data_IF_674708094339
#
_entry.id   IF_674708094339
#
_cell.length_a   1.000
_cell.length_b   1.000
_cell.length_c   1.000
_cell.angle_alpha   90.00
_cell.angle_beta   90.00
_cell.angle_gamma   90.00
#
_symmetry.space_group_name_H-M   'P 1'
#
loop_
_entity.id
_entity.type
_entity.pdbx_description
1 polymer ?
#
# COMPACT_ATOMS: atom_id res chain seq x y z
N UNK A 1 18.68 -10.92 43.54
CA UNK A 1 18.79 -10.88 42.23
C UNK A 1 19.73 -9.54 42.19
N UNK A 2 20.94 -9.26 41.79
CA UNK A 2 21.52 -8.67 41.64
C UNK A 2 20.94 -7.71 39.97
N UNK A 3 20.53 -6.59 39.60
CA UNK A 3 20.22 -6.04 38.29
C UNK A 3 22.01 -6.00 37.79
N UNK A 4 21.87 -7.19 36.99
CA UNK A 4 23.39 -6.42 36.10
C UNK A 4 22.67 -5.89 34.76
N UNK A 5 23.32 -4.67 35.15
CA UNK A 5 23.42 -3.83 34.47
C UNK A 5 24.08 -3.99 32.68
N UNK A 6 23.16 -3.94 32.13
CA UNK A 6 23.75 -4.19 30.21
C UNK A 6 24.91 -3.35 30.00
N UNK A 7 25.78 -3.72 29.22
CA UNK A 7 27.29 -3.47 29.04
C UNK A 7 26.82 -2.33 28.34
N UNK A 8 27.77 -1.23 28.68
CA UNK A 8 27.91 0.09 28.14
C UNK A 8 29.20 0.15 26.99
N UNK A 9 29.02 1.59 26.39
CA UNK A 9 30.12 2.05 25.63
C UNK A 9 31.20 1.91 26.55
N UNK A 10 30.94 2.98 27.92
CA UNK A 10 32.24 2.38 28.33
C UNK A 10 32.70 1.04 28.86
N UNK A 11 32.09 0.37 29.30
CA UNK A 11 32.37 -1.03 29.08
C UNK A 11 33.74 -1.77 28.15
N UNK A 12 33.08 -1.20 27.21
CA UNK A 12 33.61 -1.97 26.19
C UNK A 12 34.91 -1.19 25.99
N UNK A 13 34.52 0.53 26.27
CA UNK A 13 36.24 1.41 25.88
C UNK A 13 37.16 0.71 27.43
N UNK A 14 36.89 0.08 28.19
CA UNK A 14 37.76 -0.15 29.46
C UNK A 14 38.24 -1.26 29.13
N UNK A 15 37.41 -1.92 28.60
CA UNK A 15 38.27 -3.82 28.20
C UNK A 15 38.78 -4.08 27.18
N UNK A 16 38.73 -3.03 25.84
CA UNK A 16 39.59 -2.84 24.89
C UNK A 16 40.65 -1.93 24.93
N UNK A 17 40.89 -1.04 26.30
CA UNK A 17 42.04 -0.05 26.68
C UNK A 17 42.36 0.60 25.57
N UNK A 18 40.65 1.54 25.20
CA UNK A 18 40.89 2.34 24.15
C UNK A 18 40.12 3.75 25.00
N UNK A 19 40.01 4.89 24.33
CA UNK A 19 39.25 5.61 24.34
C UNK A 19 37.64 5.98 23.98
N UNK A 20 36.65 6.51 24.74
CA UNK A 20 35.01 5.97 24.14
C UNK A 20 35.36 6.69 22.77
N UNK A 21 35.81 7.74 22.78
CA UNK A 21 36.05 8.63 21.06
C UNK A 21 36.33 7.14 19.97
N UNK A 22 37.22 6.45 20.58
CA UNK A 22 38.15 5.27 19.34
C UNK A 22 37.13 3.98 19.59
N UNK A 23 36.10 3.40 20.14
CA UNK A 23 34.93 2.89 20.93
C UNK A 23 34.12 3.48 19.56
N UNK A 24 33.51 4.66 19.69
CA UNK A 24 32.56 5.22 18.86
C UNK A 24 32.91 5.49 17.64
N UNK A 25 33.87 5.97 17.47
CA UNK A 25 34.87 5.40 15.66
C UNK A 25 34.34 3.97 14.91
N UNK A 26 34.87 3.01 15.74
CA UNK A 26 34.69 1.95 15.07
C UNK A 26 33.46 1.07 14.96
N UNK A 27 32.00 1.52 16.61
CA UNK A 27 30.72 1.41 15.76
C UNK A 27 30.08 1.86 14.55
N UNK A 28 30.89 3.26 14.74
CA UNK A 28 30.24 3.72 13.13
C UNK A 28 30.92 3.70 11.86
N UNK A 29 31.68 2.51 12.31
CA UNK A 29 32.66 2.03 10.70
C UNK A 29 33.70 3.27 10.18
N UNK A 30 34.04 4.43 11.32
CA UNK A 30 34.99 5.59 10.81
C UNK A 30 36.15 4.35 11.26
N UNK A 31 37.31 4.76 9.77
CA UNK A 31 38.69 4.48 10.04
C UNK A 31 39.67 4.75 11.24
N UNK A 32 39.65 3.51 11.77
CA UNK A 32 41.12 4.00 13.23
C UNK A 32 42.13 2.85 12.85
N UNK A 33 42.81 2.80 13.44
CA UNK A 33 44.03 2.10 13.17
C UNK A 33 43.75 0.77 13.80
N UNK A 34 43.96 -0.19 12.45
CA UNK A 34 43.06 -1.88 12.45
C UNK A 34 43.89 -2.38 14.06
N UNK A 35 44.96 -2.30 14.62
CA UNK A 35 44.90 -2.78 16.15
C UNK A 35 43.84 -2.58 16.99
N UNK A 36 43.64 -0.96 17.31
CA UNK A 36 42.18 -0.60 17.73
C UNK A 36 40.99 -1.37 17.32
N UNK A 37 40.56 -1.26 16.40
CA UNK A 37 39.73 -1.65 15.61
C UNK A 37 39.72 -3.26 16.17
N UNK A 38 40.55 -4.27 16.19
CA UNK A 38 40.28 -5.68 16.43
C UNK A 38 40.09 -5.65 17.91
N UNK A 39 40.92 -4.89 18.97
CA UNK A 39 40.90 -4.74 20.35
C UNK A 39 39.17 -4.27 20.71
N UNK A 40 38.45 -3.59 20.10
CA UNK A 40 36.89 -3.17 20.47
C UNK A 40 35.70 -3.98 19.91
N UNK A 41 36.71 -4.85 18.59
CA UNK A 41 35.74 -5.83 17.92
C UNK A 41 35.58 -6.60 19.32
N UNK A 42 36.81 -7.25 19.68
CA UNK A 42 37.13 -8.09 20.41
C UNK A 42 35.98 -8.15 22.01
N UNK A 43 36.44 -6.90 22.71
CA UNK A 43 35.53 -6.64 23.76
C UNK A 43 34.03 -6.62 23.71
N UNK A 44 33.72 -6.25 22.12
CA UNK A 44 32.24 -6.04 22.06
C UNK A 44 31.89 -7.82 21.82
N UNK A 45 32.77 -8.53 21.53
CA UNK A 45 32.29 -9.81 21.33
C UNK A 45 32.13 -10.27 22.67
N UNK A 46 33.50 -10.06 23.73
CA UNK A 46 33.59 -10.38 24.82
C UNK A 46 32.52 -10.13 26.14
N UNK A 47 32.17 -9.07 26.01
CA UNK A 47 30.91 -8.03 27.01
C UNK A 47 29.12 -8.59 26.27
N UNK A 48 29.58 -9.29 24.90
CA UNK A 48 28.27 -9.20 24.67
C UNK A 48 27.63 -8.19 24.28
N UNK A 49 28.02 -6.65 24.13
CA UNK A 49 27.83 -5.67 23.69
C UNK A 49 26.85 -5.41 22.95
N UNK A 50 25.02 -5.05 23.03
CA UNK A 50 24.69 -4.67 22.06
C UNK A 50 24.78 -3.01 21.47
N UNK A 51 24.62 -2.80 20.15
CA UNK A 51 24.87 -1.16 20.08
C UNK A 51 23.85 -0.53 20.27
N UNK A 52 23.37 0.21 20.78
CA UNK A 52 22.50 0.83 20.99
C UNK A 52 21.95 1.29 19.81
N UNK A 53 21.19 1.48 19.49
CA UNK A 53 20.73 1.94 17.43
C UNK A 53 20.28 3.41 18.26
N UNK A 54 19.31 3.55 19.17
CA UNK A 54 18.90 4.62 19.55
C UNK A 54 19.76 5.46 20.09
N UNK A 55 20.64 5.32 20.52
CA UNK A 55 21.41 6.02 21.20
C UNK A 55 22.74 6.62 20.27
N UNK A 56 22.55 5.44 18.89
CA UNK A 56 22.98 6.40 18.08
C UNK A 56 22.41 7.26 17.46
N UNK A 57 21.23 6.78 16.53
CA UNK A 57 20.30 7.88 16.30
C UNK A 57 19.98 9.11 16.64
N UNK A 58 20.04 9.70 17.85
CA UNK A 58 20.15 10.82 19.01
C UNK A 58 21.55 11.66 18.47
N UNK A 59 22.94 10.88 17.96
CA UNK A 59 23.86 11.79 17.56
C UNK A 59 24.03 11.69 15.89
N UNK A 60 23.71 10.99 15.10
CA UNK A 60 23.22 10.89 13.35
C UNK A 60 21.76 12.00 13.24
N UNK A 61 21.26 12.15 14.11
CA UNK A 61 19.58 12.22 13.61
C UNK A 61 19.16 11.64 12.80
N UNK A 62 19.44 10.48 12.54
CA UNK A 62 18.71 9.39 12.12
C UNK A 62 18.75 8.27 12.92
N UNK A 63 17.73 7.58 12.34
CA UNK A 63 17.44 6.79 13.44
C UNK A 63 17.18 4.62 12.73
N UNK A 64 17.23 5.51 11.66
CA UNK A 64 17.37 3.68 10.42
C UNK A 64 15.55 3.39 10.80
N UNK A 65 14.91 3.97 11.38
CA UNK A 65 13.33 3.38 11.16
C UNK A 65 12.43 4.38 10.67
N UNK A 66 11.16 3.76 9.78
CA UNK A 66 10.65 4.33 8.97
C UNK A 66 8.97 3.52 9.48
N UNK A 67 8.32 4.65 9.70
CA UNK A 67 6.62 4.19 10.31
C UNK A 67 6.23 3.91 9.06
N UNK A 68 5.16 2.52 9.27
CA UNK A 68 3.98 2.20 7.83
C UNK A 68 2.86 2.40 8.51
N UNK A 69 1.79 3.29 7.94
CA UNK A 69 0.45 3.53 8.47
C UNK A 69 -0.21 2.79 7.85
N UNK A 70 -0.98 1.60 7.94
CA UNK A 70 -2.12 0.84 6.77
C UNK A 70 -3.14 0.81 7.87
N UNK A 71 -4.21 0.87 7.13
CA UNK A 71 -5.92 0.16 7.85
C UNK A 71 -5.13 -1.13 8.64
N UNK A 72 -5.35 -2.08 7.66
CA UNK A 72 -4.81 -3.42 8.33
C UNK A 72 -4.47 -4.44 7.56
N UNK A 73 -4.23 -5.65 8.24
CA UNK A 73 -3.06 -6.84 7.04
C UNK A 73 -4.41 -7.57 6.47
N UNK A 74 -5.62 -7.95 7.01
CA UNK A 74 -6.44 -8.71 6.45
C UNK A 74 -6.57 -8.37 5.15
N UNK A 75 -6.93 -7.23 4.24
CA UNK A 75 -7.03 -6.59 3.21
C UNK A 75 -5.64 -7.37 2.10
N UNK A 76 -5.81 -8.12 1.18
CA UNK A 76 -4.85 -8.60 0.80
C UNK A 76 -3.58 -7.77 0.08
N UNK A 77 -4.63 -6.16 -0.37
CA UNK A 77 -3.79 -5.12 -0.94
C UNK A 77 -2.83 -4.66 -0.29
N UNK A 78 -3.51 -4.29 1.30
CA UNK A 78 -2.30 -3.89 1.91
C UNK A 78 -1.83 -4.50 2.79
N UNK A 79 -1.33 -5.98 2.78
CA UNK A 79 -0.40 -6.47 3.26
C UNK A 79 0.26 -6.90 2.01
N UNK A 80 0.21 -7.14 0.55
CA UNK A 80 1.15 -7.09 -0.46
C UNK A 80 1.53 -5.30 -0.64
N UNK A 81 1.09 -4.60 -0.64
CA UNK A 81 1.77 -3.29 -0.39
C UNK A 81 3.11 -2.76 0.62
N UNK A 82 2.77 -3.87 1.84
CA UNK A 82 3.11 -3.51 2.89
C UNK A 82 4.80 -4.19 2.87
N UNK A 83 4.40 -5.52 1.85
CA UNK A 83 5.27 -6.76 2.28
C UNK A 83 6.98 -6.03 1.20
N UNK A 84 5.89 -5.08 -0.23
CA UNK A 84 7.21 -4.31 -0.99
C UNK A 84 7.33 -3.01 -0.61
N UNK A 85 7.29 -2.44 0.31
CA UNK A 85 7.79 -0.79 1.31
C UNK A 85 8.73 -1.85 2.34
N UNK A 86 8.29 -2.68 2.89
CA UNK A 86 9.48 -3.46 3.65
C UNK A 86 10.77 -3.81 3.20
N UNK A 87 10.65 -4.56 1.87
CA UNK A 87 11.47 -4.73 0.98
C UNK A 87 12.81 -3.55 0.58
N UNK A 88 11.99 -2.59 0.02
CA UNK A 88 12.29 -1.64 -0.42
C UNK A 88 13.36 -0.78 1.28
N UNK A 89 12.02 -0.82 1.67
CA UNK A 89 13.03 0.20 2.82
C UNK A 89 14.41 -0.64 3.10
N UNK A 90 13.72 -2.40 3.10
CA UNK A 90 15.60 -2.86 4.34
C UNK A 90 16.74 -3.17 2.89
N UNK A 91 16.26 -3.22 1.48
CA UNK A 91 17.54 -2.15 0.06
C UNK A 91 17.90 -1.83 0.84
N UNK A 92 17.75 -0.19 1.60
CA UNK A 92 18.03 1.04 2.14
C UNK A 92 18.57 0.97 3.37
N UNK A 93 18.46 -0.37 3.89
CA UNK A 93 19.36 -0.69 5.27
C UNK A 93 18.60 -0.07 6.34
N UNK A 94 17.13 0.51 5.91
CA UNK A 94 15.89 0.79 6.70
C UNK A 94 15.01 -0.34 7.66
N UNK A 95 14.65 0.23 8.12
CA UNK A 95 13.66 -0.69 9.17
C UNK A 95 12.41 -0.51 9.17
N UNK A 96 11.19 -1.34 9.41
CA UNK A 96 10.19 -1.28 9.30
C UNK A 96 9.57 -1.07 10.45
N UNK A 97 8.80 -0.20 11.19
CA UNK A 97 7.71 0.56 12.01
C UNK A 97 5.98 0.12 11.63
N UNK A 98 5.51 -1.15 11.56
CA UNK A 98 3.86 -1.45 11.40
C UNK A 98 3.09 -0.65 11.87
N UNK A 99 2.35 0.03 11.82
CA UNK A 99 1.05 0.64 12.44
C UNK A 99 0.01 0.33 11.70
N UNK A 100 -1.29 0.03 12.41
CA UNK A 100 -2.17 -0.53 11.41
C UNK A 100 -3.37 -0.17 12.61
N UNK A 101 -4.15 1.21 11.60
CA UNK A 101 -4.66 1.69 12.60
C UNK A 101 -6.40 1.20 12.34
N UNK A 102 -6.72 0.55 11.72
CA UNK A 102 -8.14 -0.49 11.19
C UNK A 102 -9.41 1.09 10.99
N UNK A 103 -8.31 1.48 10.47
CA UNK A 103 -9.02 3.13 9.68
C UNK A 103 -9.87 4.12 10.56
N UNK A 104 -9.27 4.08 12.19
CA UNK A 104 -9.71 5.06 13.30
C UNK A 104 -9.00 6.04 13.32
N UNK A 105 -9.37 7.19 12.95
CA UNK A 105 -8.67 8.67 13.11
C UNK A 105 -8.15 8.56 14.21
N UNK A 106 -8.32 8.45 15.74
CA UNK A 106 -7.42 8.38 17.16
C UNK A 106 -6.03 7.32 16.99
N UNK A 107 -6.62 6.37 16.44
CA UNK A 107 -5.24 5.32 16.20
C UNK A 107 -3.85 6.19 15.08
N UNK A 108 -4.59 6.55 13.85
CA UNK A 108 -3.94 7.21 13.13
C UNK A 108 -3.03 8.41 13.81
N UNK A 109 -3.46 9.02 14.49
CA UNK A 109 -3.09 10.47 14.97
C UNK A 109 -2.14 9.59 16.27
N UNK A 110 -2.32 8.65 17.25
CA UNK A 110 -1.65 7.97 17.94
C UNK A 110 -0.39 7.68 17.49
N UNK A 111 -0.46 6.89 16.13
CA UNK A 111 0.92 6.59 15.13
C UNK A 111 1.83 7.36 14.87
N UNK A 112 0.84 8.82 14.74
CA UNK A 112 1.63 10.22 13.66
C UNK A 112 2.52 10.54 15.26
N UNK A 113 1.98 10.31 16.55
CA UNK A 113 2.59 10.89 17.64
C UNK A 113 3.80 9.96 18.26
N UNK A 114 3.69 8.64 17.84
CA UNK A 114 4.20 7.51 17.92
C UNK A 114 5.85 7.19 17.38
N UNK A 115 5.40 8.26 15.83
CA UNK A 115 6.66 8.05 14.83
C UNK A 115 7.65 8.86 15.75
N UNK A 116 6.64 10.69 15.76
CA UNK A 116 7.55 11.68 16.24
C UNK A 116 8.21 11.43 17.51
N UNK A 117 7.96 10.63 17.90
CA UNK A 117 8.41 10.10 19.76
C UNK A 117 10.03 9.45 19.47
N UNK A 118 9.55 8.33 18.12
CA UNK A 118 10.91 7.59 18.00
C UNK A 118 11.44 8.27 17.03
N UNK A 119 11.38 9.21 16.39
CA UNK A 119 12.36 10.17 15.95
C UNK A 119 12.55 9.15 14.33
N UNK A 120 11.45 8.74 13.69
CA UNK A 120 11.27 8.33 12.49
C UNK A 120 11.98 8.84 11.25
N UNK A 121 12.30 8.29 10.06
CA UNK A 121 13.78 8.90 9.53
C UNK A 121 12.27 9.35 8.37
N UNK A 122 11.44 8.55 8.49
CA UNK A 122 9.99 8.91 7.33
C UNK A 122 8.88 8.07 7.85
N UNK A 123 7.94 8.60 6.93
CA UNK A 123 6.51 7.96 6.95
C UNK A 123 5.77 7.52 5.93
N UNK A 124 4.81 6.53 5.42
CA UNK A 124 4.17 6.10 4.52
C UNK A 124 3.11 5.81 5.36
N UNK A 125 2.07 6.65 4.59
CA UNK A 125 1.02 6.25 5.06
C UNK A 125 -0.52 6.07 4.40
N UNK A 126 -0.70 5.30 4.29
CA UNK A 126 -1.91 4.69 3.97
C UNK A 126 -3.26 4.73 4.49
N UNK A 127 -3.95 5.84 4.41
CA UNK A 127 -4.95 6.33 5.51
C UNK A 127 -6.63 6.67 5.22
N UNK A 128 -7.38 6.33 5.94
CA UNK A 128 -8.72 6.47 5.66
C UNK A 128 -9.11 7.98 6.28
N UNK A 129 -8.39 8.79 7.08
CA UNK A 129 -8.48 9.74 8.01
C UNK A 129 -8.35 10.95 7.71
N UNK A 130 -8.97 12.22 7.89
CA UNK A 130 -7.96 13.43 7.94
C UNK A 130 -6.76 13.81 8.61
N UNK A 131 -5.82 13.04 9.10
CA UNK A 131 -4.98 13.45 9.62
C UNK A 131 -3.50 14.55 9.67
N UNK A 132 -4.06 15.29 8.45
CA UNK A 132 -3.51 16.14 7.76
C UNK A 132 -2.61 17.19 8.73
N UNK A 133 -3.57 18.29 9.83
CA UNK A 133 -3.08 18.50 10.90
C UNK A 133 -2.23 18.00 12.01
N UNK A 134 -2.26 17.01 12.50
CA UNK A 134 -1.16 15.76 13.27
C UNK A 134 0.00 15.80 12.37
N UNK A 135 0.25 15.94 11.33
CA UNK A 135 1.56 15.53 10.67
C UNK A 135 2.47 16.41 10.68
N UNK A 136 4.06 16.06 11.60
CA UNK A 136 4.80 16.52 11.75
C UNK A 136 5.95 17.04 10.75
N UNK A 137 5.78 18.39 10.67
CA UNK A 137 6.43 18.93 9.27
C UNK A 137 7.92 18.29 9.50
N UNK A 138 8.52 18.28 10.53
CA UNK A 138 9.93 17.98 10.54
C UNK A 138 10.29 16.30 9.75
N UNK A 139 9.38 15.40 9.80
CA UNK A 139 9.55 14.04 9.41
C UNK A 139 8.99 14.04 7.65
N UNK A 140 9.80 13.67 7.25
CA UNK A 140 9.22 13.25 5.68
C UNK A 140 8.28 12.50 5.45
N UNK A 141 7.14 12.56 5.30
CA UNK A 141 6.11 11.99 4.51
C UNK A 141 5.55 11.94 3.32
N UNK A 142 5.11 11.02 3.07
CA UNK A 142 4.04 10.97 1.48
C UNK A 142 3.08 9.24 1.48
N UNK A 143 2.24 10.00 1.01
CA UNK A 143 0.85 9.38 1.05
C UNK A 143 0.55 8.51 0.34
N UNK A 144 -0.21 7.45 0.01
CA UNK A 144 -0.64 6.61 -0.77
C UNK A 144 -2.36 7.11 -0.55
N UNK A 145 -2.32 7.21 -2.16
CA UNK A 145 -3.95 7.22 -2.89
C UNK A 145 -4.78 8.13 -2.19
N UNK A 146 -4.13 8.74 -1.49
CA UNK A 146 -5.15 9.93 -0.60
C UNK A 146 -4.37 11.40 -0.43
N UNK A 147 -5.10 12.47 -0.35
CA UNK A 147 -4.90 13.85 -0.21
C UNK A 147 -5.28 14.81 0.74
N UNK A 148 -4.77 15.63 1.20
CA UNK A 148 -5.17 16.41 2.16
C UNK A 148 -5.06 17.47 1.70
N UNK A 149 -6.20 18.55 1.28
CA UNK A 149 -6.45 20.20 1.04
C UNK A 149 -5.59 20.90 1.65
N UNK A 150 -5.19 21.09 3.07
CA UNK A 150 -4.43 21.96 3.41
C UNK A 150 -3.23 21.91 3.48
N UNK A 151 -2.69 20.84 2.60
CA UNK A 151 -1.10 20.44 2.95
C UNK A 151 -0.09 20.40 1.83
N UNK A 152 0.92 20.35 1.24
CA UNK A 152 1.68 19.92 0.17
C UNK A 152 1.98 18.61 0.38
N UNK A 153 1.94 17.43 0.64
CA UNK A 153 2.47 16.13 1.03
C UNK A 153 2.29 15.56 -0.14
N UNK A 154 3.95 14.96 -0.31
CA UNK A 154 3.71 13.91 -1.60
C UNK A 154 2.94 12.67 -1.82
N UNK A 155 2.35 12.71 -3.06
CA UNK A 155 1.21 11.30 -2.83
C UNK A 155 1.53 10.83 -4.10
N UNK A 156 1.91 9.65 -4.00
CA UNK A 156 2.00 8.10 -4.69
C UNK A 156 0.71 7.36 -4.81
N UNK A 157 0.54 7.03 -6.17
CA UNK A 157 -0.94 5.70 -6.29
C UNK A 157 -0.52 6.01 -7.57
N UNK A 158 -1.49 4.81 -8.08
CA UNK A 158 -1.65 4.34 -9.78
C UNK A 158 -3.00 5.43 -10.90
N UNK A 159 -2.26 5.62 -11.32
CA UNK A 159 -3.43 6.49 -12.58
C UNK A 159 -5.00 5.44 -12.88
N UNK A 160 -5.72 5.57 -11.99
CA UNK A 160 -7.27 5.09 -11.73
C UNK A 160 -7.88 5.14 -12.77
N UNK A 161 -7.91 6.86 -12.91
CA UNK A 161 -8.54 7.45 -14.14
C UNK A 161 -8.66 6.27 -15.61
N UNK A 162 -7.49 6.29 -15.97
CA UNK A 162 -7.11 5.76 -17.20
C UNK A 162 -7.51 4.21 -17.15
N UNK A 163 -6.69 3.43 -15.95
CA UNK A 163 -6.44 2.43 -15.67
C UNK A 163 -8.32 2.03 -15.70
N UNK A 164 -9.21 2.83 -15.11
CA UNK A 164 -10.69 2.11 -15.35
C UNK A 164 -11.18 2.16 -16.79
N UNK A 165 -10.82 3.17 -17.41
CA UNK A 165 -10.66 3.53 -19.07
C UNK A 165 -10.65 2.20 -19.70
N UNK A 166 -9.79 1.81 -19.30
CA UNK A 166 -9.01 0.55 -20.13
C UNK A 166 -9.88 -0.66 -19.46
N UNK A 167 -10.23 -0.81 -18.45
CA UNK A 167 -11.31 -2.06 -17.77
C UNK A 167 -12.43 -1.80 -18.65
N UNK A 168 -12.93 -0.85 -19.17
CA UNK A 168 -14.11 -0.67 -19.71
C UNK A 168 -13.99 -1.29 -20.97
N UNK A 169 -13.00 -0.50 -21.71
CA UNK A 169 -12.49 -0.89 -22.77
C UNK A 169 -12.43 -2.66 -23.07
N UNK A 170 -11.45 -3.40 -22.15
CA UNK A 170 -11.23 -4.74 -21.95
C UNK A 170 -12.90 -5.72 -21.74
N UNK A 171 -13.84 -5.25 -21.31
CA UNK A 171 -14.81 -5.55 -21.61
C UNK A 171 -15.83 -5.53 -22.68
N UNK A 172 -15.63 -4.47 -23.73
CA UNK A 172 -16.38 -4.06 -24.69
C UNK A 172 -15.14 -4.99 -25.99
N UNK A 173 -13.87 -4.92 -25.79
CA UNK A 173 -13.69 -5.78 -26.37
C UNK A 173 -13.42 -7.16 -26.30
N UNK A 174 -13.86 -7.40 -25.18
CA UNK A 174 -14.24 -9.10 -25.29
C UNK A 174 -15.69 -9.59 -25.51
N UNK A 175 -16.32 -8.69 -25.98
CA UNK A 175 -17.90 -8.60 -26.31
C UNK A 175 -18.75 -8.54 -25.79
N UNK A 176 -18.63 -7.71 -24.59
CA UNK A 176 -19.51 -7.35 -23.42
C UNK A 176 -20.16 -5.78 -24.08
N UNK A 177 -21.60 -6.07 -23.77
CA UNK A 177 -22.32 -5.07 -24.25
C UNK A 177 -22.47 -3.71 -23.19
N UNK A 178 -23.09 -4.37 -22.28
CA UNK A 178 -23.11 -3.82 -21.16
C UNK A 178 -22.90 -3.87 -19.37
N UNK A 179 -21.40 -3.47 -19.79
CA UNK A 179 -21.35 -3.22 -18.71
C UNK A 179 -21.27 -1.91 -17.46
N UNK A 180 -21.27 -2.74 -15.98
CA UNK A 180 -21.75 -1.87 -15.07
C UNK A 180 -20.65 -1.45 -14.11
N UNK A 181 -20.54 -0.96 -13.11
CA UNK A 181 -19.63 -0.56 -12.02
C UNK A 181 -20.21 -0.53 -11.02
N UNK A 182 -19.41 -1.50 -9.69
CA UNK A 182 -19.79 -1.98 -8.31
C UNK A 182 -18.26 -1.21 -7.84
N UNK A 183 -18.84 -0.01 -6.81
CA UNK A 183 -18.21 0.57 -6.01
C UNK A 183 -18.63 0.58 -4.90
N UNK A 184 -17.63 0.54 -3.52
CA UNK A 184 -18.05 0.76 -2.18
C UNK A 184 -16.33 1.70 -2.04
N UNK A 185 -16.92 2.90 -1.41
CA UNK A 185 -15.98 4.06 -1.24
C UNK A 185 -15.46 4.76 0.27
N UNK A 186 -14.78 4.76 0.99
CA UNK A 186 -14.47 6.03 1.74
C UNK A 186 -15.45 7.13 1.81
N UNK A 187 -15.05 7.76 2.80
CA UNK A 187 -15.90 9.27 3.11
C UNK A 187 -14.95 10.56 2.41
N UNK A 188 -13.81 9.81 2.78
CA UNK A 188 -12.53 10.87 2.91
C UNK A 188 -12.22 10.70 1.36
N UNK A 189 -11.80 11.94 0.54
CA UNK A 189 -11.98 11.27 -0.90
C UNK A 189 -10.57 10.94 -1.29
N UNK A 190 -9.90 10.42 -2.02
CA UNK A 190 -8.83 9.59 -2.59
C UNK A 190 -8.25 9.12 -4.25
N UNK A 191 -7.87 8.65 -4.57
CA UNK A 191 -7.14 8.99 -5.93
C UNK A 191 -8.05 7.89 -6.65
N UNK A 192 -8.21 6.55 -5.62
CA UNK A 192 -9.15 5.74 -6.14
C UNK A 192 -10.59 6.11 -6.60
N UNK A 193 -11.23 7.36 -6.20
CA UNK A 193 -12.37 7.94 -6.35
C UNK A 193 -12.09 8.33 -7.83
N UNK A 194 -11.09 8.63 -8.68
CA UNK A 194 -10.76 8.30 -9.91
C UNK A 194 -11.12 7.35 -11.03
N UNK A 195 -11.10 6.15 -10.92
CA UNK A 195 -11.99 5.11 -10.93
C UNK A 195 -13.18 5.41 -11.22
N UNK A 196 -14.37 5.88 -11.11
CA UNK A 196 -15.84 5.68 -10.97
C UNK A 196 -15.79 7.07 -12.79
N UNK A 197 -14.42 8.60 -12.36
CA UNK A 197 -14.79 9.28 -13.34
C UNK A 197 -14.03 8.71 -14.65
N UNK A 198 -12.66 7.71 -14.75
CA UNK A 198 -13.07 6.69 -15.77
C UNK A 198 -13.73 6.46 -16.39
N UNK A 199 -14.73 5.05 -15.83
CA UNK A 199 -15.77 4.48 -16.14
C UNK A 199 -16.56 5.34 -16.29
N UNK A 200 -17.43 6.78 -16.10
CA UNK A 200 -18.17 7.77 -16.96
C UNK A 200 -17.41 8.12 -18.26
N UNK A 201 -16.11 8.67 -18.20
CA UNK A 201 -15.40 8.75 -19.12
C UNK A 201 -16.09 7.58 -20.28
N UNK A 202 -15.13 6.61 -20.13
CA UNK A 202 -15.48 5.61 -20.95
C UNK A 202 -17.03 5.03 -21.31
N UNK A 203 -17.94 5.22 -20.36
CA UNK A 203 -19.09 5.54 -20.82
C UNK A 203 -19.88 6.29 -21.97
N UNK A 204 -19.16 7.87 -22.00
CA UNK A 204 -19.62 8.54 -22.92
C UNK A 204 -18.89 8.48 -24.28
N UNK A 205 -17.69 7.56 -23.71
CA UNK A 205 -17.24 7.36 -25.10
C UNK A 205 -17.44 6.54 -26.07
N UNK A 206 -17.96 5.51 -25.54
CA UNK A 206 -18.50 4.83 -26.51
C UNK A 206 -20.04 4.55 -26.62
N UNK A 207 -20.85 5.86 -26.18
CA UNK A 207 -21.90 5.98 -25.69
C UNK A 207 -23.31 4.75 -24.92
N UNK A 208 -22.46 4.64 -24.11
CA UNK A 208 -23.05 3.29 -22.77
C UNK A 208 -24.14 4.26 -22.43
N UNK A 209 -24.76 4.06 -21.65
CA UNK A 209 -25.68 3.94 -20.30
C UNK A 209 -24.81 3.92 -19.13
N UNK A 210 -24.73 5.16 -18.58
CA UNK A 210 -24.23 4.35 -16.89
C UNK A 210 -24.88 3.40 -16.39
N UNK A 211 -24.49 2.62 -15.54
CA UNK A 211 -25.68 1.98 -15.01
C UNK A 211 -24.38 1.12 -13.80
N UNK A 212 -24.78 1.74 -12.18
CA UNK A 212 -23.38 1.36 -11.35
C UNK A 212 -24.15 1.30 -9.77
N UNK A 213 -23.63 0.51 -9.04
CA UNK A 213 -23.50 0.59 -7.47
C UNK A 213 -22.45 1.54 -6.86
N UNK A 214 -22.75 2.17 -6.47
CA UNK A 214 -21.98 3.58 -5.77
C UNK A 214 -22.13 4.03 -4.48
N UNK A 215 -21.86 3.45 -3.37
CA UNK A 215 -22.23 3.46 -1.88
C UNK A 215 -21.09 3.61 -1.60
N UNK A 216 -20.97 4.10 0.06
CA UNK A 216 -19.98 4.44 1.06
C UNK A 216 -20.04 3.02 1.25
N UNK A 217 -18.25 2.76 2.26
CA UNK A 217 -18.63 1.23 2.40
C UNK A 217 -18.95 1.00 4.03
N UNK A 218 -20.15 0.07 4.16
CA UNK A 218 -20.42 -0.25 5.34
C UNK A 218 -20.74 -1.72 5.34
N UNK A 219 -21.13 -2.13 6.64
CA UNK A 219 -21.38 -3.72 6.92
C UNK A 219 -22.23 -4.16 6.04
N UNK A 220 -23.65 -3.91 5.29
CA UNK A 220 -24.50 -4.16 4.82
C UNK A 220 -23.82 -4.45 2.98
N UNK A 221 -22.42 -4.19 2.45
CA UNK A 221 -22.41 -4.08 1.19
C UNK A 221 -22.93 -5.40 0.58
N UNK A 222 -22.48 -6.36 0.84
CA UNK A 222 -23.08 -7.33 0.63
C UNK A 222 -24.38 -7.70 0.41
N UNK A 223 -25.24 -7.62 1.14
CA UNK A 223 -26.81 -7.08 0.76
C UNK A 223 -27.56 -6.28 -0.22
N UNK A 224 -26.39 -5.32 -0.26
CA UNK A 224 -26.25 -4.42 -2.08
C UNK A 224 -26.17 -4.82 -3.22
N UNK A 225 -24.85 -5.58 -2.65
CA UNK A 225 -24.37 -6.05 -4.27
C UNK A 225 -25.66 -7.57 -5.11
N UNK A 226 -26.42 -8.04 -3.54
CA UNK A 226 -27.35 -9.24 -3.96
C UNK A 226 -28.37 -8.24 -4.43
N UNK A 227 -28.79 -7.04 -3.93
CA UNK A 227 -29.90 -6.43 -4.59
C UNK A 227 -29.78 -5.77 -5.78
N UNK A 228 -28.71 -5.28 -5.89
CA UNK A 228 -28.12 -5.22 -7.55
C UNK A 228 -28.33 -6.16 -8.54
N UNK A 229 -27.81 -6.89 -7.77
CA UNK A 229 -27.90 -8.24 -8.73
C UNK A 229 -29.63 -8.61 -8.95
N UNK A 230 -30.41 -8.51 -7.95
CA UNK A 230 -31.70 -9.01 -8.02
C UNK A 230 -32.61 -8.04 -8.75
N UNK A 231 -32.09 -6.84 -9.11
CA UNK A 231 -32.54 -5.14 -9.74
C UNK A 231 -32.76 -5.67 -11.01
N UNK A 232 -31.88 -6.44 -11.36
CA UNK A 232 -30.74 -6.50 -12.67
C UNK A 232 -31.43 -7.96 -13.67
N UNK A 233 -32.62 -9.30 -13.09
CA UNK A 233 -33.10 -10.05 -13.19
C UNK A 233 -34.03 -9.62 -14.47
N UNK A 234 -33.35 -10.19 -15.82
CA UNK A 234 -35.17 -10.00 -16.13
C UNK A 234 -36.27 -11.90 -16.52
N UNK A 235 -36.88 -10.97 -17.40
CA UNK A 235 -38.18 -12.24 -17.06
C UNK A 235 -37.65 -13.64 -17.38
N UNK A 236 -36.72 -13.88 -17.91
CA UNK A 236 -36.16 -14.97 -18.50
C UNK A 236 -35.09 -15.52 -17.87
N UNK A 237 -34.96 -14.70 -16.70
CA UNK A 237 -33.93 -14.55 -15.90
C UNK A 237 -32.86 -14.74 -15.77
N UNK A 238 -32.14 -13.61 -17.44
CA UNK A 238 -30.77 -13.49 -17.58
C UNK A 238 -30.54 -12.61 -17.11
N UNK A 239 -29.41 -11.84 -16.81
CA UNK A 239 -29.33 -10.16 -16.04
C UNK A 239 -29.41 -9.08 -17.66
N UNK A 240 -29.33 -8.11 -17.28
CA UNK A 240 -29.18 -7.07 -17.90
C UNK A 240 -27.99 -6.32 -18.05
N UNK A 241 -27.09 -7.14 -17.43
CA UNK A 241 -25.36 -6.38 -17.90
C UNK A 241 -24.92 -8.14 -17.95
N UNK A 242 -23.63 -7.90 -19.15
CA UNK A 242 -22.93 -8.37 -18.73
C UNK A 242 -21.18 -8.56 -18.82
N UNK A 243 -21.11 -7.47 -18.20
CA UNK A 243 -19.60 -6.82 -18.06
C UNK A 243 -19.99 -6.08 -16.42
N UNK A 244 -18.95 -6.32 -15.63
CA UNK A 244 -18.86 -5.82 -14.01
C UNK A 244 -17.16 -5.28 -13.93
N UNK A 245 -17.34 -3.99 -13.70
CA UNK A 245 -15.97 -3.55 -13.42
C UNK A 245 -16.13 -3.04 -12.07
N UNK A 246 -15.03 -4.36 -11.13
CA UNK A 246 -15.70 -3.82 -9.68
C UNK A 246 -14.42 -2.69 -9.36
N UNK A 247 -14.71 -1.74 -8.45
CA UNK A 247 -13.61 -0.74 -7.62
C UNK A 247 -12.59 -1.17 -6.89
N UNK A 248 -12.46 -2.48 -6.68
CA UNK A 248 -11.60 -3.35 -6.27
C UNK A 248 -11.41 -4.93 -6.12
N UNK A 249 -10.15 -5.80 -6.57
CA UNK A 249 -10.06 -7.42 -6.33
C UNK A 249 -11.32 -8.38 -5.52
N UNK A 250 -10.91 -7.47 -4.26
CA UNK A 250 -11.84 -7.77 -3.22
C UNK A 250 -13.05 -7.69 -3.25
N UNK A 251 -13.82 -7.01 -3.57
CA UNK A 251 -15.31 -6.60 -4.14
C UNK A 251 -15.63 -7.42 -4.87
N UNK A 252 -14.85 -7.71 -6.78
CA UNK A 252 -14.87 -8.58 -7.46
C UNK A 252 -14.68 -10.02 -6.92
N UNK A 253 -14.31 -10.33 -6.11
CA UNK A 253 -14.16 -11.67 -5.75
C UNK A 253 -15.80 -11.98 -5.19
N UNK A 254 -16.06 -11.32 -4.32
CA UNK A 254 -17.07 -11.50 -3.63
C UNK A 254 -18.49 -11.18 -4.48
N UNK A 255 -18.09 -10.35 -5.66
CA UNK A 255 -19.47 -10.65 -6.32
C UNK A 255 -19.55 -11.55 -7.50
N UNK A 256 -18.07 -12.12 -7.86
CA UNK A 256 -18.55 -13.09 -8.59
C UNK A 256 -18.84 -14.13 -7.27
N UNK A 257 -18.30 -14.20 -6.30
CA UNK A 257 -19.03 -15.79 -5.67
C UNK A 257 -20.86 -15.07 -5.91
N UNK A 258 -21.27 -14.00 -5.09
CA UNK A 258 -23.31 -14.08 -5.27
C UNK A 258 -23.11 -13.88 -6.54
N UNK A 259 -22.59 -13.99 -8.02
CA UNK A 259 -23.30 -14.49 -9.12
C UNK A 259 -23.03 -15.68 -9.40
N UNK A 260 -22.16 -16.45 -8.93
CA UNK A 260 -22.08 -17.86 -8.83
C UNK A 260 -23.36 -18.47 -7.77
N UNK A 261 -23.66 -18.21 -6.57
CA UNK A 261 -24.56 -18.40 -5.81
C UNK A 261 -25.96 -18.50 -6.42
N UNK A 262 -25.99 -17.31 -7.07
CA UNK A 262 -27.51 -17.08 -7.89
C UNK A 262 -27.47 -18.02 -9.70
N UNK A 263 -26.29 -18.63 -9.48
CA UNK A 263 -26.58 -19.65 -10.74
C UNK A 263 -25.93 -18.96 -12.04
N UNK A 264 -24.90 -17.99 -12.60
CA UNK A 264 -24.81 -17.06 -12.97
C UNK A 264 -23.05 -17.91 -13.38
N UNK A 265 -22.37 -18.15 -14.37
CA UNK A 265 -21.12 -18.64 -14.66
C UNK A 265 -20.70 -17.21 -15.10
N UNK A 266 -19.42 -17.34 -14.56
CA UNK A 266 -18.27 -16.07 -14.78
C UNK A 266 -17.15 -16.88 -15.48
N UNK A 267 -16.37 -16.92 -16.93
CA UNK A 267 -16.81 -15.39 -17.58
C UNK A 267 -18.37 -15.65 -18.65
N UNK A 268 -18.45 -17.22 -18.95
CA UNK A 268 -19.76 -17.37 -19.58
C UNK A 268 -20.80 -16.50 -19.59
N UNK A 269 -21.74 -15.99 -18.81
CA UNK A 269 -22.63 -15.63 -18.75
C UNK A 269 -22.19 -13.49 -18.25
N UNK A 270 -21.41 -13.70 -17.35
CA UNK A 270 -20.79 -12.65 -16.85
C UNK A 270 -19.57 -12.48 -16.94
N UNK A 271 -19.01 -11.36 -17.70
CA UNK A 271 -17.46 -11.01 -17.52
C UNK A 271 -17.13 -10.25 -16.13
N UNK A 272 -16.28 -10.36 -15.41
CA UNK A 272 -15.89 -9.50 -14.57
C UNK A 272 -14.47 -8.95 -14.52
N UNK A 273 -13.61 -7.84 -14.30
CA UNK A 273 -12.75 -6.75 -14.45
C UNK A 273 -12.43 -6.39 -13.14
N UNK A 274 -11.52 -6.62 -11.99
CA UNK A 274 -11.08 -5.87 -10.69
C UNK A 274 -10.19 -5.24 -11.03
N UNK A 275 -9.26 -4.29 -9.80
CA UNK A 275 -8.44 -3.40 -9.79
C UNK A 275 -7.60 -4.07 -8.23
N UNK A 276 -6.73 -3.89 -8.21
CA UNK A 276 -5.55 -3.87 -7.61
C UNK A 276 -4.13 -5.08 -8.18
N UNK A 277 -4.64 -6.22 -8.77
CA UNK A 277 -3.58 -7.19 -8.93
C UNK A 277 -3.39 -8.34 -8.05
N UNK A 278 -4.57 -8.00 -6.92
CA UNK A 278 -4.45 -9.16 -6.13
C UNK A 278 -4.37 -11.01 -6.02
N UNK A 279 -3.39 -11.13 -6.02
CA UNK A 279 -3.01 -12.88 -5.93
C UNK A 279 -3.27 -14.04 -4.86
N UNK A 280 -3.66 -14.89 -5.20
CA UNK A 280 -3.69 -15.80 -4.49
C UNK A 280 -2.45 -16.01 -3.21
N UNK A 281 -2.83 -16.18 -2.10
CA UNK A 281 -1.78 -16.54 -1.51
C UNK A 281 -0.40 -15.48 -1.50
N UNK A 282 -0.64 -14.14 -1.88
CA UNK A 282 0.53 -13.01 -1.98
C UNK A 282 1.58 -13.68 -3.02
N UNK A 283 1.99 -14.52 -3.86
CA UNK A 283 2.88 -15.13 -4.81
C UNK A 283 2.90 -14.41 -5.82
N UNK A 284 4.07 -13.33 -6.16
CA UNK A 284 3.85 -12.72 -7.39
C UNK A 284 3.79 -13.98 -8.78
N UNK A 285 4.01 -15.02 -8.55
CA UNK A 285 3.78 -16.34 -9.68
C UNK A 285 2.36 -16.38 -9.45
N UNK A 286 1.78 -16.26 -8.40
CA UNK A 286 0.58 -17.01 -8.10
C UNK A 286 -0.55 -16.50 -8.69
N UNK A 287 -1.45 -17.27 -9.45
CA UNK A 287 -3.55 -16.52 -9.77
C UNK A 287 -3.70 -15.58 -8.98
N UNK A 288 -4.25 -14.59 -10.05
CA UNK A 288 -4.67 -13.83 -9.82
C UNK A 288 -6.54 -14.24 -9.08
N UNK A 289 -7.21 -13.73 -7.86
CA UNK A 289 -8.44 -13.92 -7.57
C UNK A 289 -9.22 -13.93 -8.74
N UNK A 290 -9.27 -12.33 -9.26
CA UNK A 290 -10.40 -11.88 -10.57
C UNK A 290 -9.31 -11.48 -11.52
N UNK A 291 -9.52 -11.33 -12.97
CA UNK A 291 -9.21 -10.48 -14.26
C UNK A 291 -9.11 -9.37 -13.49
N UNK A 292 -8.02 -8.57 -13.40
CA UNK A 292 -7.66 -7.16 -12.84
C UNK A 292 -6.89 -6.23 -13.72
N UNK A 293 -7.14 -4.78 -13.23
CA UNK A 293 -6.08 -4.07 -13.18
C UNK A 293 -5.32 -3.89 -12.14
N UNK A 294 -4.26 -4.39 -12.62
CA UNK A 294 -3.18 -4.67 -11.85
C UNK A 294 -2.14 -3.57 -11.26
N UNK A 295 -2.16 -2.90 -10.27
CA UNK A 295 -1.09 -1.71 -10.24
C UNK A 295 -0.16 -2.37 -9.68
N UNK A 296 0.99 -1.68 -10.35
CA UNK A 296 2.64 -1.90 -10.47
C UNK A 296 3.32 -1.67 -8.74
N UNK A 297 3.01 -2.49 -7.77
CA UNK A 297 3.14 -2.44 -6.32
C UNK A 297 4.56 -2.05 -6.39
N UNK A 298 5.84 -2.81 -6.69
CA UNK A 298 6.91 -2.86 -6.26
C UNK A 298 7.21 -1.53 -6.60
N UNK A 299 7.04 -0.84 -8.04
CA UNK A 299 7.19 0.50 -8.38
C UNK A 299 6.60 1.47 -7.46
N UNK A 300 5.33 1.44 -6.88
CA UNK A 300 4.96 1.90 -6.60
C UNK A 300 5.81 2.27 -4.37
N UNK A 301 5.79 0.90 -4.22
CA UNK A 301 6.77 0.94 -2.84
C UNK A 301 8.07 1.67 -3.00
N UNK A 302 8.75 1.11 -4.47
CA UNK A 302 10.15 2.09 -4.55
C UNK A 302 10.23 3.59 -4.57
N UNK A 303 9.23 4.28 -5.28
CA UNK A 303 8.63 5.36 -5.03
C UNK A 303 7.99 6.11 -3.73
N UNK A 304 7.33 5.41 -3.13
CA UNK A 304 6.96 5.92 -1.64
C UNK A 304 8.61 5.78 -0.78
N UNK A 305 9.15 4.82 -0.74
CA UNK A 305 10.63 4.72 -0.19
C UNK A 305 11.61 5.75 -0.98
N UNK A 306 11.85 6.41 -2.05
CA UNK A 306 12.27 7.13 -2.84
C UNK A 306 12.32 8.49 -2.16
N UNK A 307 10.85 8.75 -2.29
CA UNK A 307 10.19 10.00 -1.66
C UNK A 307 11.12 10.52 -0.54
N UNK A 308 10.21 9.58 0.35
CA UNK A 308 10.63 10.00 1.90
C UNK A 308 12.69 9.76 2.00
N UNK A 309 13.30 9.09 1.45
CA UNK A 309 14.74 8.88 1.70
C UNK A 309 15.56 10.18 0.69
N UNK A 310 14.62 11.41 0.25
CA UNK A 310 15.05 12.48 -0.74
C UNK A 310 15.95 13.25 0.36
N UNK A 311 16.89 13.97 -0.08
CA UNK A 311 17.37 14.92 0.81
C UNK A 311 16.80 16.25 0.26
N UNK A 312 16.80 16.48 -1.05
CA UNK A 312 16.17 17.88 -1.44
C UNK A 312 14.92 17.31 -2.23
N UNK A 313 13.86 18.38 -0.81
CA UNK A 313 12.65 18.13 -0.91
C UNK A 313 11.78 19.00 -1.99
N UNK A 314 12.74 20.05 -2.33
CA UNK A 314 12.14 20.61 -3.72
C UNK A 314 12.01 20.17 -4.83
N UNK A 315 12.66 18.79 -5.18
CA UNK A 315 12.44 18.42 -6.01
C UNK A 315 11.50 17.20 -6.22
N UNK A 316 10.88 16.74 -5.37
CA UNK A 316 9.82 15.97 -4.61
C UNK A 316 8.03 16.59 -5.70
N UNK A 317 7.64 15.77 -6.78
CA UNK A 317 6.59 15.93 -7.39
C UNK A 317 5.32 15.77 -6.17
N UNK A 318 3.99 16.55 -6.26
CA UNK A 318 2.95 16.74 -5.20
C UNK A 318 2.72 15.35 -5.81
N UNK A 319 2.35 15.22 -6.52
CA UNK A 319 1.68 13.89 -7.13
C UNK A 319 2.24 13.08 -8.36
N UNK A 320 2.66 11.46 -7.90
CA UNK A 320 3.03 10.63 -8.84
C UNK A 320 2.36 9.92 -8.71
N UNK A 321 1.91 9.55 -10.71
CA UNK A 321 0.94 8.27 -10.92
C UNK A 321 1.62 7.37 -11.50
N UNK A 322 1.38 6.01 -12.02
CA UNK A 322 2.08 5.04 -12.09
C UNK A 322 1.12 4.44 -13.19
N UNK A 323 1.18 3.82 -14.27
CA UNK A 323 0.07 3.04 -15.16
C UNK A 323 0.03 1.97 -14.71
N UNK A 324 -1.33 1.10 -14.68
CA UNK A 324 -2.14 -0.29 -14.47
C UNK A 324 -1.55 -0.73 -16.11
N UNK A 325 -1.66 -2.21 -15.56
CA UNK A 325 -1.51 -3.58 -16.92
C UNK A 325 -3.60 -4.11 -16.46
N UNK A 326 -3.63 -4.63 -17.65
CA UNK A 326 -4.47 -5.65 -17.84
C UNK A 326 -3.81 -6.86 -17.50
N UNK A 327 -4.97 -7.93 -16.64
CA UNK A 327 -3.86 -9.17 -16.44
C UNK A 327 -4.99 -10.07 -15.80
N UNK A 328 -5.08 -11.39 -17.18
CA UNK A 328 -6.17 -12.21 -16.98
C UNK A 328 -6.07 -13.48 -15.82
N UNK A 329 -7.53 -12.98 -15.00
CA UNK A 329 -7.65 -14.10 -13.79
C UNK A 329 -8.54 -14.95 -13.97
N UNK A 330 -9.05 -15.57 -14.88
CA UNK A 330 -10.32 -16.21 -15.49
C UNK A 330 -11.11 -15.92 -15.19
N UNK A 331 -11.60 -14.50 -14.72
CA UNK A 331 -13.24 -14.08 -15.12
C UNK A 331 -13.39 -13.36 -15.72
N UNK A 332 -12.67 -13.16 -16.98
CA UNK A 332 -12.73 -12.97 -18.58
C UNK A 332 -12.97 -14.24 -19.58
N UNK A 333 -13.38 -13.73 -20.68
CA UNK A 333 -13.11 -14.51 -22.07
C UNK A 333 -12.10 -14.32 -23.02
N UNK A 334 -11.45 -15.34 -23.30
CA UNK A 334 -9.94 -14.96 -24.12
C UNK A 334 -10.69 -15.11 -25.53
N UNK A 335 -9.84 -13.62 -25.76
CA UNK A 335 -9.86 -13.33 -27.33
C UNK A 335 -10.05 -14.62 -28.34
N UNK A 336 -11.72 -15.33 -28.67
CA UNK A 336 -10.91 -16.56 -29.90
C UNK A 336 -9.90 -16.09 -30.97
N UNK A 337 -8.84 -16.31 -30.91
CA UNK A 337 -7.92 -16.59 -31.74
C UNK A 337 -8.65 -16.69 -33.16
N UNK A 338 -8.97 -15.75 -34.05
CA UNK A 338 -9.60 -15.84 -35.27
C UNK A 338 -8.72 -16.38 -36.23
#
# INVERSE_FOLDING_TARGET
>A
MTKTNAPTMKDVAKEAGVSLGTVSKVINGITVREEYKKKVEAAIASLHYEINTYARGLKTKKTGLVAVIIPNMLNPFFAAFTDYIEDALYKKGLKTMLCCSDGIPEKEITYLNLATQNKVDGIVALTYSDIGNFINPDIPIVVFDRFFENRNIPRVGSDNYNGSMMAIEKLLELGCNHPVYIRFHSIFPGESDKRKDGYLAACKKYHLTPDFLDMEDCDNFIDMMKQFIDNHKKSDGSLSFDGVFCHTDYHGYLFKKLLQKEGYRVPEDVQLIGFDGIRKFGGAKEDLFVSSMCQPLPQLAAKCVEIITTEDRSMIPSLTLLPVTFEDGGTTRSLKKG
#
